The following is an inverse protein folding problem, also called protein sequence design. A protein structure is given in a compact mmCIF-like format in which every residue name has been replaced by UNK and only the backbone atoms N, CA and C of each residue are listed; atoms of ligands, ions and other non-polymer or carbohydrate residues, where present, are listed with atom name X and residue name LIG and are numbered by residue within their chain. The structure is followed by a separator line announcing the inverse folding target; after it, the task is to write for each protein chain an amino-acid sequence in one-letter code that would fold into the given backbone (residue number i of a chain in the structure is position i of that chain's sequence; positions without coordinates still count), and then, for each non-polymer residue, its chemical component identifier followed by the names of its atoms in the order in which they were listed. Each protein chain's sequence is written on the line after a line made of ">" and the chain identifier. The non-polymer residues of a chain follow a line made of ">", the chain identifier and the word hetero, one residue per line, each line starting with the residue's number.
data_IF_256231048117
#
_entry.id   IF_256231048117
#
_cell.length_a   1.000
_cell.length_b   1.000
_cell.length_c   1.000
_cell.angle_alpha   90.00
_cell.angle_beta   90.00
_cell.angle_gamma   90.00
#
_symmetry.space_group_name_H-M   'P 1'
#
loop_
_entity.id
_entity.type
_entity.pdbx_description
1 polymer ?
#
# COMPACT_ATOMS: atom_id res chain seq x y z
N UNK A 1 -9.64 -3.34 18.66
CA UNK A 1 -10.10 -4.46 18.65
C UNK A 1 -9.28 -4.85 17.84
N UNK A 2 -9.39 -6.46 17.72
CA UNK A 2 -8.94 -7.55 17.31
C UNK A 2 -9.11 -7.42 15.41
N UNK A 3 -10.76 -7.70 15.19
CA UNK A 3 -11.51 -7.29 14.51
C UNK A 3 -11.14 -5.69 13.93
N UNK A 4 -10.70 -4.49 14.27
CA UNK A 4 -10.79 -3.39 13.72
C UNK A 4 -9.01 -3.07 12.98
N UNK A 5 -7.99 -3.78 14.20
CA UNK A 5 -6.72 -4.04 13.40
C UNK A 5 -7.26 -4.84 12.26
N UNK A 6 -7.53 -6.10 11.84
CA UNK A 6 -7.38 -6.74 10.75
C UNK A 6 -7.94 -5.83 10.06
N UNK A 7 -8.81 -5.07 9.79
CA UNK A 7 -9.15 -4.22 9.05
C UNK A 7 -8.83 -3.31 8.37
N UNK A 8 -7.52 -2.28 8.93
CA UNK A 8 -6.50 -1.71 8.70
C UNK A 8 -5.45 -1.92 7.84
N UNK A 9 -5.32 -3.76 8.04
CA UNK A 9 -4.46 -4.00 7.10
C UNK A 9 -4.04 -4.17 5.66
N UNK A 10 -5.15 -4.35 5.17
CA UNK A 10 -5.00 -4.38 4.17
C UNK A 10 -5.13 -2.86 3.24
N UNK A 11 -5.76 -1.91 3.50
CA UNK A 11 -5.63 -0.47 3.42
C UNK A 11 -4.80 0.01 3.62
N UNK A 12 -3.79 -0.03 4.66
CA UNK A 12 -2.06 0.18 4.91
C UNK A 12 -1.33 -0.18 3.81
N UNK A 13 -1.47 -1.62 3.41
CA UNK A 13 -0.61 -1.76 2.62
C UNK A 13 -0.72 -1.14 0.93
N UNK A 14 -1.99 -0.89 0.76
CA UNK A 14 -2.23 -0.03 -0.30
C UNK A 14 -1.57 1.31 -0.63
N UNK A 15 -1.80 1.54 0.89
CA UNK A 15 -1.53 3.29 1.51
C UNK A 15 0.18 3.21 0.43
N UNK A 16 1.02 2.58 1.52
CA UNK A 16 2.10 2.40 1.00
C UNK A 16 2.70 1.83 -0.24
N UNK A 17 1.61 0.95 -1.36
CA UNK A 17 2.11 1.16 -2.29
C UNK A 17 1.89 2.01 -2.98
N UNK A 18 0.84 2.93 -2.80
CA UNK A 18 0.64 4.02 -3.79
C UNK A 18 1.90 4.83 -3.23
N UNK A 19 2.37 5.12 -1.87
CA UNK A 19 3.27 5.86 -1.59
C UNK A 19 4.43 5.70 -2.51
N UNK A 20 4.35 4.36 -2.83
CA UNK A 20 6.20 4.24 -3.39
C UNK A 20 5.70 4.43 -4.24
N UNK A 21 4.74 4.28 -5.24
CA UNK A 21 4.21 4.42 -6.57
C UNK A 21 4.68 5.87 -6.92
N UNK A 22 3.62 6.74 -6.48
CA UNK A 22 3.64 8.14 -6.64
C UNK A 22 4.52 9.04 -6.34
N UNK A 23 5.43 8.93 -5.12
CA UNK A 23 6.41 9.73 -5.06
C UNK A 23 7.87 9.10 -5.10
N UNK A 24 9.01 9.79 -4.71
CA UNK A 24 9.92 9.50 -4.81
C UNK A 24 10.34 9.18 -3.80
N UNK A 25 10.37 9.22 -2.58
CA UNK A 25 10.04 8.99 -1.23
C UNK A 25 10.75 7.44 -1.32
N UNK A 26 11.98 6.95 -0.38
CA UNK A 26 12.65 5.89 -0.32
C UNK A 26 11.78 5.00 0.73
N UNK A 27 11.64 3.70 0.40
CA UNK A 27 11.21 2.76 1.18
C UNK A 27 11.31 2.79 2.90
N UNK A 28 12.75 3.59 3.50
CA UNK A 28 12.50 4.17 4.80
C UNK A 28 11.62 4.75 5.72
N UNK A 29 11.53 6.09 4.07
CA UNK A 29 11.41 7.12 4.73
C UNK A 29 9.60 6.86 4.63
N UNK A 30 9.08 6.15 3.66
CA UNK A 30 7.64 5.60 3.65
C UNK A 30 7.24 4.76 5.46
N UNK A 31 7.96 3.88 5.49
CA UNK A 31 8.08 3.24 7.07
C UNK A 31 8.17 4.12 7.62
N UNK A 32 9.21 5.24 8.08
CA UNK A 32 8.62 5.81 9.44
C UNK A 32 7.74 6.94 9.16
N UNK A 33 7.11 7.30 7.73
CA UNK A 33 5.61 8.12 8.10
C UNK A 33 4.45 7.00 7.95
N UNK A 34 4.64 5.61 8.21
CA UNK A 34 3.60 4.80 8.60
C UNK A 34 3.58 4.32 9.93
N UNK A 35 4.13 4.88 10.95
CA UNK A 35 4.28 4.46 12.31
C UNK A 35 5.68 4.23 12.67
N UNK A 36 6.17 4.94 12.04
CA UNK A 36 8.15 4.48 12.47
C UNK A 36 8.17 2.32 11.79
N UNK A 37 7.29 2.45 10.48
CA UNK A 37 7.53 0.67 10.43
C UNK A 37 8.93 0.87 9.63
N UNK A 38 9.34 -1.12 9.88
CA UNK A 38 10.45 -0.80 9.21
C UNK A 38 10.56 -1.04 7.42
N UNK A 39 11.82 -0.42 6.43
CA UNK A 39 11.67 -0.73 5.36
C UNK A 39 11.36 -1.86 4.68
N UNK A 40 11.99 -3.20 5.27
CA UNK A 40 10.79 -4.50 5.04
C UNK A 40 9.41 -4.53 5.03
N UNK A 41 8.96 -3.96 5.78
CA UNK A 41 7.06 -4.31 6.24
C UNK A 41 7.03 -3.44 4.99
N UNK A 42 7.38 -2.07 4.38
CA UNK A 42 7.07 -1.66 3.37
C UNK A 42 7.27 -2.25 1.87
N UNK A 43 8.08 -2.69 2.03
CA UNK A 43 8.90 -3.63 0.92
C UNK A 43 7.65 -5.00 0.29
N UNK A 44 7.52 -5.89 1.87
CA UNK A 44 6.60 -6.29 1.53
C UNK A 44 4.84 -6.52 1.20
N UNK A 45 4.64 -4.92 1.90
CA UNK A 45 3.35 -4.45 1.73
C UNK A 45 3.18 -3.85 -0.09
N UNK A 46 4.47 -3.79 -0.25
CA UNK A 46 4.08 -3.45 -2.15
C UNK A 46 4.31 -4.44 -3.03
N UNK A 47 4.95 -5.89 -2.79
CA UNK A 47 5.00 -6.80 -3.32
C UNK A 47 3.61 -7.30 -3.39
N UNK A 48 2.66 -7.43 -1.73
CA UNK A 48 1.58 -8.46 -1.31
C UNK A 48 0.09 -7.44 -2.80
N UNK A 49 0.85 -6.57 -2.80
CA UNK A 49 -0.03 -5.38 -3.49
C UNK A 49 -0.03 -5.76 -5.19
N UNK A 50 1.42 -5.76 -5.19
CA UNK A 50 1.60 -6.36 -6.93
C UNK A 50 1.14 -7.77 -6.51
N UNK A 51 1.00 -9.06 -6.43
CA UNK A 51 0.75 -10.23 -6.53
C UNK A 51 -0.52 -10.30 -6.33
N UNK A 52 -1.74 -9.29 -5.88
CA UNK A 52 -2.40 -9.25 -5.62
C UNK A 52 -3.37 -8.89 -6.85
N UNK A 53 -2.98 -7.54 -7.69
CA UNK A 53 -3.45 -6.88 -8.86
C UNK A 53 -2.73 -7.83 -9.99
N UNK A 54 -2.58 -8.70 -9.74
CA UNK A 54 -1.42 -9.49 -10.60
C UNK A 54 -2.55 -10.38 -11.11
N UNK A 55 -3.51 -11.23 -9.90
CA UNK A 55 -3.91 -12.68 -9.64
C UNK A 55 -5.87 -12.10 -9.70
N UNK A 56 -6.04 -10.61 -9.35
CA UNK A 56 -7.27 -10.23 -9.20
C UNK A 56 -7.43 -8.83 -10.47
N UNK A 57 -8.03 -9.00 -11.21
CA UNK A 57 -8.51 -8.04 -12.29
C UNK A 57 -9.71 -7.05 -11.48
N UNK A 58 -10.26 -7.54 -10.49
CA UNK A 58 -11.09 -6.03 -9.87
C UNK A 58 -10.37 -5.95 -8.87
N UNK A 59 -9.31 -6.42 -8.15
CA UNK A 59 -9.08 -5.48 -7.22
C UNK A 59 -7.64 -4.50 -7.73
N UNK A 60 -7.21 -5.20 -8.81
CA UNK A 60 -6.25 -3.93 -9.92
C UNK A 60 -7.23 -2.78 -10.04
N UNK A 61 -8.35 -3.12 -10.51
CA UNK A 61 -9.14 -1.95 -10.74
C UNK A 61 -9.36 -0.68 -9.95
N UNK A 62 -9.49 -1.50 -8.66
CA UNK A 62 -10.18 -0.51 -7.87
C UNK A 62 -8.82 0.13 -6.83
N UNK A 63 -7.69 -0.43 -7.13
CA UNK A 63 -6.26 0.10 -6.85
C UNK A 63 -5.92 1.26 -7.76
N UNK A 64 -6.18 1.06 -8.82
CA UNK A 64 -6.01 2.54 -10.29
C UNK A 64 -6.92 3.36 -9.94
N UNK A 65 -8.54 3.02 -9.65
CA UNK A 65 -9.30 3.92 -8.89
C UNK A 65 -8.74 5.03 -8.38
N UNK A 66 -8.22 4.31 -7.18
CA UNK A 66 -7.76 5.05 -6.02
C UNK A 66 -6.63 6.12 -6.49
N UNK A 67 -5.73 5.19 -7.36
CA UNK A 67 -4.02 6.30 -7.91
C UNK A 67 -4.45 6.93 -8.40
N UNK A 68 -5.80 7.84 -9.47
CA UNK A 68 -6.45 8.56 -10.27
C UNK A 68 -7.20 9.31 -9.58
N UNK A 69 -7.38 8.97 -8.61
CA UNK A 69 -8.15 10.05 -7.50
C UNK A 69 -7.18 10.84 -6.84
N UNK A 70 -6.17 10.10 -6.56
CA UNK A 70 -4.61 11.03 -5.87
C UNK A 70 -3.83 12.00 -7.05
N UNK A 71 -3.69 11.69 -7.96
CA UNK A 71 -3.31 12.43 -9.19
C UNK A 71 -4.00 13.13 -10.16
N UNK A 72 -5.46 12.82 -9.98
CA UNK A 72 -6.09 13.76 -10.50
C UNK A 72 -6.76 15.29 -10.38
#
# INVERSE_FOLDING_TARGET
>A
SARRARNVARPRQIAMYLAKQLTARSLPEIGRKFGGRDHTTVMHAVRKIEELMDGDASFAEDVEVVRRALTG
#
